data_IF_085638247664
#
_entry.id   IF_085638247664
#
_cell.length_a   1.000
_cell.length_b   1.000
_cell.length_c   1.000
_cell.angle_alpha   90.00
_cell.angle_beta   90.00
_cell.angle_gamma   90.00
#
_symmetry.space_group_name_H-M   'P 1'
#
loop_
_entity.id
_entity.type
_entity.pdbx_description
1 polymer ?
#
# COMPACT_ATOMS: atom_id res chain seq x y z
N UNK A 1 -1.28 -42.03 12.73
CA UNK A 1 0.13 -41.31 12.47
C UNK A 1 0.06 -40.45 11.04
N UNK A 2 0.68 -39.46 11.26
CA UNK A 2 0.68 -38.06 10.37
C UNK A 2 -1.04 -36.75 11.07
N UNK A 3 -0.77 -36.75 12.31
CA UNK A 3 -0.67 -35.07 12.57
C UNK A 3 0.65 -34.62 12.12
N UNK A 4 0.67 -33.07 12.32
CA UNK A 4 2.04 -32.11 12.11
C UNK A 4 2.47 -32.15 10.22
N UNK A 5 2.22 -31.10 10.14
CA UNK A 5 3.13 -30.26 9.66
C UNK A 5 2.10 -28.96 9.68
N UNK A 6 2.35 -28.49 10.85
CA UNK A 6 1.76 -26.89 10.73
C UNK A 6 2.32 -25.73 9.75
N UNK A 7 2.39 -25.50 8.37
CA UNK A 7 2.72 -24.41 7.95
C UNK A 7 3.07 -23.37 8.48
N UNK A 8 3.78 -23.31 9.05
CA UNK A 8 4.22 -21.91 9.68
C UNK A 8 4.70 -20.93 8.62
N UNK A 9 3.88 -20.03 8.33
CA UNK A 9 3.87 -18.30 8.18
C UNK A 9 4.71 -17.89 8.65
N UNK A 10 6.40 -18.02 8.75
CA UNK A 10 7.24 -16.84 9.56
C UNK A 10 7.55 -15.54 8.43
N UNK A 11 7.11 -14.58 9.64
CA UNK A 11 7.38 -13.45 9.36
C UNK A 11 9.00 -13.38 9.98
N UNK A 12 9.63 -13.29 9.05
CA UNK A 12 11.10 -13.17 9.55
C UNK A 12 12.10 -12.09 8.76
N UNK A 13 13.20 -11.59 9.27
CA UNK A 13 13.84 -10.50 8.90
C UNK A 13 14.78 -10.76 7.88
N UNK A 14 15.20 -9.71 6.99
CA UNK A 14 16.23 -10.55 6.05
C UNK A 14 17.79 -10.77 6.63
N UNK A 15 18.03 -11.50 6.42
CA UNK A 15 19.66 -12.01 6.84
C UNK A 15 20.65 -11.23 7.14
N UNK A 16 20.74 -10.13 6.10
CA UNK A 16 21.91 -9.06 5.87
C UNK A 16 21.14 -7.39 6.60
N UNK A 17 19.82 -7.22 7.02
CA UNK A 17 19.86 -5.76 7.52
C UNK A 17 19.43 -6.06 9.22
N UNK A 18 20.59 -5.69 9.74
CA UNK A 18 20.33 -4.78 11.52
C UNK A 18 18.90 -4.70 11.06
N UNK A 19 17.83 -4.53 12.40
CA UNK A 19 16.49 -4.00 12.39
C UNK A 19 16.89 -2.76 12.75
N UNK A 20 16.35 -1.59 11.68
CA UNK A 20 16.86 -0.60 11.74
C UNK A 20 15.64 0.35 12.46
N UNK A 21 16.21 0.84 13.92
CA UNK A 21 15.51 1.51 14.73
C UNK A 21 14.32 2.34 14.21
N UNK A 22 13.42 1.99 14.33
CA UNK A 22 12.34 2.03 13.50
C UNK A 22 12.16 2.73 12.50
N UNK A 23 12.32 2.24 11.32
CA UNK A 23 12.85 3.65 10.44
C UNK A 23 11.62 4.50 9.79
N UNK A 24 11.96 6.29 9.93
CA UNK A 24 10.95 6.73 9.67
C UNK A 24 10.79 6.80 8.20
N UNK A 25 11.58 6.26 7.09
CA UNK A 25 11.24 5.63 5.68
C UNK A 25 10.02 4.71 5.77
N UNK A 26 9.65 5.00 4.90
CA UNK A 26 8.34 4.13 3.72
C UNK A 26 8.36 2.72 3.64
N UNK A 27 10.06 2.51 3.61
CA UNK A 27 10.12 0.88 3.20
C UNK A 27 10.87 0.66 4.65
N UNK A 28 11.07 1.36 5.54
CA UNK A 28 11.23 0.67 6.95
C UNK A 28 10.65 -0.34 7.38
N UNK A 29 9.73 -1.36 7.01
CA UNK A 29 9.19 -2.54 7.11
C UNK A 29 9.38 -3.61 5.61
N UNK A 30 10.05 -2.99 4.74
CA UNK A 30 10.48 -3.60 3.76
C UNK A 30 11.66 -5.07 3.94
N UNK A 31 12.47 -4.92 4.92
CA UNK A 31 12.85 -6.18 5.69
C UNK A 31 12.22 -7.15 6.05
N UNK A 32 10.93 -7.34 6.09
CA UNK A 32 10.05 -8.31 6.29
C UNK A 32 9.40 -8.99 5.23
N UNK A 33 9.85 -10.02 5.46
CA UNK A 33 9.18 -11.01 4.42
C UNK A 33 8.68 -11.87 5.20
N UNK A 34 7.60 -12.41 4.05
CA UNK A 34 6.76 -13.90 4.14
C UNK A 34 7.31 -14.97 3.29
N UNK A 35 8.20 -15.70 4.20
CA UNK A 35 8.89 -16.98 4.19
C UNK A 35 7.52 -18.16 4.40
N UNK A 36 7.50 -18.86 3.41
CA UNK A 36 6.59 -19.85 3.02
C UNK A 36 7.57 -21.28 2.67
N UNK A 37 7.81 -22.07 3.27
CA UNK A 37 8.05 -23.32 3.47
C UNK A 37 7.57 -24.44 2.79
N UNK A 38 7.49 -24.47 1.19
CA UNK A 38 6.36 -25.13 0.77
C UNK A 38 6.85 -26.11 0.55
N UNK A 39 6.20 -27.37 1.33
CA UNK A 39 6.92 -28.99 1.52
C UNK A 39 6.12 -29.56 -0.14
N UNK A 40 6.45 -30.61 -0.14
CA UNK A 40 6.12 -31.38 -1.86
C UNK A 40 4.76 -32.26 -1.33
N UNK A 41 3.42 -31.73 -2.46
CA UNK A 41 4.11 -31.78 -3.59
C UNK A 41 3.78 -30.24 -3.92
N UNK A 42 3.46 -29.65 -3.29
CA UNK A 42 2.67 -27.95 -3.62
C UNK A 42 4.09 -27.26 -4.07
N UNK A 43 5.30 -27.76 -3.87
CA UNK A 43 6.50 -26.81 -3.91
C UNK A 43 6.33 -26.92 -5.34
N UNK A 44 5.73 -27.73 -6.22
CA UNK A 44 6.02 -27.63 -8.04
C UNK A 44 4.94 -26.76 -8.24
N UNK A 45 4.17 -26.18 -7.62
CA UNK A 45 3.06 -25.09 -8.18
C UNK A 45 3.37 -24.07 -7.32
N UNK A 46 4.04 -23.92 -6.71
CA UNK A 46 4.63 -23.11 -5.55
C UNK A 46 5.89 -22.45 -5.97
N UNK A 47 6.21 -21.83 -6.56
CA UNK A 47 7.84 -21.88 -6.68
C UNK A 47 8.13 -20.89 -6.19
N UNK A 48 9.53 -20.70 -5.54
CA UNK A 48 10.05 -19.40 -5.18
C UNK A 48 10.31 -17.88 -5.69
N UNK A 49 9.82 -18.49 -6.92
CA UNK A 49 9.85 -16.79 -8.10
C UNK A 49 8.15 -16.48 -8.15
N UNK A 50 7.57 -17.48 -7.53
CA UNK A 50 5.80 -17.46 -7.25
C UNK A 50 6.04 -16.33 -5.79
N UNK A 51 6.83 -17.03 -5.01
CA UNK A 51 6.81 -16.63 -3.45
C UNK A 51 7.48 -15.18 -3.71
N UNK A 52 8.43 -14.76 -4.44
CA UNK A 52 9.15 -13.47 -4.54
C UNK A 52 7.97 -12.51 -5.40
N UNK A 53 6.97 -13.01 -6.17
CA UNK A 53 5.52 -12.21 -6.41
C UNK A 53 5.06 -11.86 -5.51
N UNK A 54 4.59 -12.70 -4.43
CA UNK A 54 3.98 -12.51 -3.12
C UNK A 54 4.47 -11.85 -2.18
N UNK A 55 5.78 -11.63 -2.30
CA UNK A 55 6.25 -10.76 -1.47
C UNK A 55 6.04 -9.53 -1.70
N UNK A 56 6.42 -9.23 -2.86
CA UNK A 56 6.50 -7.77 -3.17
C UNK A 56 4.75 -7.53 -3.26
N UNK A 57 3.87 -8.29 -3.13
CA UNK A 57 1.92 -7.39 -2.90
C UNK A 57 2.08 -7.62 -1.52
N UNK A 58 2.70 -8.62 -0.68
CA UNK A 58 2.90 -8.30 0.59
C UNK A 58 3.67 -6.68 1.05
N UNK A 59 4.34 -6.64 0.58
CA UNK A 59 4.61 -5.41 1.15
C UNK A 59 4.21 -3.68 0.89
N UNK A 60 3.53 -4.13 -0.39
CA UNK A 60 2.35 -2.56 -0.96
C UNK A 60 1.70 -2.58 0.24
N UNK A 61 1.06 -3.98 0.42
CA UNK A 61 -0.13 -4.05 1.45
C UNK A 61 0.39 -3.48 3.16
N UNK A 62 1.58 -4.05 3.16
CA UNK A 62 2.49 -3.70 4.42
C UNK A 62 2.62 -2.27 4.38
N UNK A 63 2.97 -1.40 3.48
CA UNK A 63 2.90 0.20 3.82
C UNK A 63 1.98 0.78 3.80
N UNK A 64 0.70 -0.03 2.83
CA UNK A 64 -0.80 0.56 3.35
C UNK A 64 -1.57 0.81 4.36
N UNK A 65 -0.99 -0.54 5.37
CA UNK A 65 -1.67 -0.58 6.78
C UNK A 65 -0.97 0.23 7.38
N UNK A 66 0.23 0.45 7.28
CA UNK A 66 1.18 1.40 8.13
C UNK A 66 0.62 2.31 7.97
N UNK A 67 0.35 3.23 6.89
CA UNK A 67 -0.15 4.74 6.77
C UNK A 67 -1.43 4.35 6.89
N UNK A 68 -2.41 3.80 6.78
CA UNK A 68 -3.54 3.31 7.64
C UNK A 68 -3.56 3.80 9.25
N UNK A 69 -2.73 3.04 10.01
CA UNK A 69 -2.70 2.68 11.66
C UNK A 69 -2.11 4.25 11.80
N UNK A 70 -1.05 4.75 10.94
CA UNK A 70 -0.04 5.59 11.64
C UNK A 70 -1.31 6.87 11.53
N UNK A 71 -2.49 7.27 10.65
CA UNK A 71 -3.47 7.85 10.42
C UNK A 71 -4.22 7.74 11.87
N UNK A 72 -4.58 6.60 12.03
CA UNK A 72 -5.41 6.25 13.43
C UNK A 72 -4.26 7.48 14.75
N UNK A 73 -3.32 6.71 14.73
CA UNK A 73 -2.16 7.54 16.00
C UNK A 73 -2.27 9.05 15.83
N UNK A 74 -1.90 9.91 14.54
CA UNK A 74 -2.71 11.21 14.41
C UNK A 74 -3.45 12.01 14.96
N UNK A 75 -4.82 10.87 14.53
CA UNK A 75 -5.88 11.42 15.53
C UNK A 75 -5.59 11.73 16.64
N UNK A 76 -5.58 11.07 17.71
CA UNK A 76 -5.01 11.39 19.36
C UNK A 76 -3.79 12.22 19.33
N UNK A 77 -3.27 11.93 18.55
CA UNK A 77 -1.49 13.34 19.03
C UNK A 77 -2.61 14.61 18.27
N UNK A 78 -2.99 14.92 17.41
CA UNK A 78 -3.58 16.27 17.37
C UNK A 78 -4.70 16.70 17.90
N UNK A 79 -5.10 15.78 19.05
CA UNK A 79 -6.14 16.18 20.21
C UNK A 79 -5.34 16.46 21.07
N UNK A 80 -4.06 15.51 21.90
CA UNK A 80 -3.26 15.69 22.77
C UNK A 80 -2.07 16.84 22.47
N UNK A 81 -1.64 17.52 21.52
CA UNK A 81 -1.19 18.70 21.23
C UNK A 81 -1.00 19.60 21.69
N UNK A 82 -0.84 20.38 22.83
CA UNK A 82 -0.89 21.85 23.24
C UNK A 82 -0.74 22.57 22.76
N UNK A 83 -0.86 23.95 23.24
CA UNK A 83 -0.12 25.14 22.26
C UNK A 83 -1.14 25.43 20.83
N UNK A 84 -1.89 25.07 20.24
CA UNK A 84 -2.50 24.74 18.95
C UNK A 84 -4.04 25.54 19.51
N UNK A 85 -4.42 26.39 18.43
CA UNK A 85 -6.00 26.96 18.51
C UNK A 85 -6.80 26.49 18.18
N UNK A 86 -8.02 26.30 18.06
CA UNK A 86 -9.41 25.60 17.85
C UNK A 86 -8.92 26.00 16.21
N UNK A 87 -8.34 27.01 15.78
CA UNK A 87 -8.59 27.00 13.88
C UNK A 87 -7.57 26.27 12.95
N UNK A 88 -6.70 26.33 14.01
CA UNK A 88 -5.09 25.36 13.56
C UNK A 88 -5.73 23.55 13.84
N UNK A 89 -6.21 23.19 14.95
CA UNK A 89 -6.59 21.87 15.57
C UNK A 89 -7.52 21.58 14.19
N UNK A 90 -8.78 22.75 14.31
CA UNK A 90 -9.52 22.09 12.84
C UNK A 90 -8.91 22.10 11.56
N UNK A 91 -8.02 22.63 11.14
CA UNK A 91 -7.28 22.35 9.96
C UNK A 91 -6.29 21.09 9.91
N UNK A 92 -5.47 20.99 10.74
CA UNK A 92 -4.65 19.68 10.81
C UNK A 92 -5.74 18.73 11.05
N UNK A 93 -7.06 18.20 11.14
CA UNK A 93 -7.99 17.53 11.51
C UNK A 93 -8.26 17.22 9.84
N UNK A 94 -8.53 18.53 9.25
CA UNK A 94 -8.64 19.05 7.60
C UNK A 94 -7.97 17.78 7.04
N UNK A 95 -6.58 17.88 6.95
CA UNK A 95 -5.57 17.38 6.51
C UNK A 95 -5.31 15.87 6.68
N UNK A 96 -5.96 15.62 7.85
CA UNK A 96 -5.25 14.12 8.52
C UNK A 96 -7.05 13.65 7.66
N UNK A 97 -8.15 13.88 7.24
CA UNK A 97 -8.92 13.33 6.99
C UNK A 97 -8.84 13.32 5.19
N UNK A 98 -8.11 14.25 5.00
CA UNK A 98 -7.46 14.15 3.46
C UNK A 98 -6.64 12.74 3.02
N UNK A 99 -5.36 12.84 3.88
CA UNK A 99 -4.87 11.61 4.29
C UNK A 99 -5.39 10.10 3.92
N UNK A 100 -6.11 10.36 4.90
CA UNK A 100 -7.29 9.19 5.54
C UNK A 100 -8.30 8.60 4.09
N UNK A 101 -8.88 9.81 3.34
CA UNK A 101 -9.75 9.50 2.21
C UNK A 101 -8.48 8.55 1.16
N UNK A 102 -7.24 9.60 0.59
CA UNK A 102 -6.30 8.70 -0.57
C UNK A 102 -6.03 7.05 0.35
N UNK A 103 -5.82 7.22 1.42
CA UNK A 103 -5.35 5.77 1.88
C UNK A 103 -6.53 4.49 2.00
N UNK A 104 -7.86 5.00 1.91
CA UNK A 104 -8.56 4.51 2.03
C UNK A 104 -9.35 4.05 0.72
N UNK A 105 -9.27 4.85 -0.33
CA UNK A 105 -9.68 4.53 -2.08
C UNK A 105 -8.47 3.72 -2.40
N UNK A 106 -7.14 3.91 -1.85
CA UNK A 106 -6.24 2.60 -2.21
C UNK A 106 -6.42 1.49 -1.83
N UNK A 107 -6.82 1.68 -0.62
CA UNK A 107 -7.03 0.08 0.15
C UNK A 107 -7.84 -0.59 -0.57
N UNK A 108 -9.03 0.33 -0.90
CA UNK A 108 -10.72 -0.23 -1.69
C UNK A 108 -10.23 -1.37 -3.15
N UNK A 109 -9.24 -0.29 -3.67
CA UNK A 109 -8.80 -0.70 -4.88
C UNK A 109 -8.03 -1.75 -4.66
N UNK A 110 -6.99 -2.00 -4.08
CA UNK A 110 -6.15 -2.70 -4.04
C UNK A 110 -6.46 -4.21 -3.62
N UNK A 111 -7.64 -4.36 -2.89
CA UNK A 111 -8.81 -5.44 -2.09
C UNK A 111 -9.50 -5.79 -3.18
N UNK A 112 -10.05 -4.74 -3.92
CA UNK A 112 -10.71 -5.16 -5.20
C UNK A 112 -10.06 -6.08 -6.33
N UNK A 113 -9.38 -5.72 -6.53
CA UNK A 113 -8.16 -6.01 -7.54
C UNK A 113 -7.50 -7.73 -7.71
N UNK A 114 -7.87 -7.47 -6.17
CA UNK A 114 -6.98 -9.00 -5.20
C UNK A 114 -8.00 -9.59 -5.12
N UNK A 115 -8.80 -9.63 -4.33
CA UNK A 115 -9.59 -10.72 -3.65
C UNK A 115 -10.99 -10.89 -4.61
N UNK A 116 -11.49 -9.76 -4.99
CA UNK A 116 -12.44 -9.88 -5.57
C UNK A 116 -12.82 -10.28 -7.22
N UNK A 117 -11.52 -9.53 -7.89
CA UNK A 117 -11.46 -10.00 -9.21
C UNK A 117 -9.94 -11.26 -9.68
N UNK A 118 -9.30 -10.90 -9.26
CA UNK A 118 -8.28 -11.99 -9.43
C UNK A 118 -8.11 -13.19 -8.34
N UNK A 119 -8.86 -13.49 -7.69
CA UNK A 119 -9.12 -14.33 -7.08
C UNK A 119 -10.44 -15.43 -7.87
N UNK A 120 -11.41 -14.63 -8.25
CA UNK A 120 -12.34 -15.20 -8.82
C UNK A 120 -12.17 -15.74 -10.27
N UNK A 121 -11.41 -15.00 -10.80
CA UNK A 121 -10.73 -16.10 -11.73
C UNK A 121 -9.74 -16.85 -11.91
N UNK A 122 -9.19 -17.14 -10.99
CA UNK A 122 -8.60 -17.93 -10.71
C UNK A 122 -9.35 -19.02 -9.91
N UNK A 123 -10.19 -18.43 -9.25
CA UNK A 123 -11.67 -19.97 -8.95
C UNK A 123 -11.95 -20.50 -9.92
N UNK A 124 -12.70 -19.54 -11.37
CA UNK A 124 -13.10 -20.30 -12.28
C UNK A 124 -12.04 -20.75 -13.31
N UNK A 125 -11.07 -20.17 -13.58
CA UNK A 125 -10.29 -21.00 -14.20
C UNK A 125 -9.78 -22.82 -13.87
N UNK A 126 -9.95 -22.45 -12.21
CA UNK A 126 -9.73 -23.92 -11.60
C UNK A 126 -10.93 -24.63 -11.67
N UNK A 127 -12.01 -24.46 -12.12
CA UNK A 127 -13.31 -24.91 -11.90
C UNK A 127 -13.43 -25.54 -13.30
N UNK A 128 -12.81 -24.39 -14.37
CA UNK A 128 -13.12 -24.85 -16.10
C UNK A 128 -12.62 -25.37 -17.28
N UNK A 129 -11.35 -24.89 -16.40
CA UNK A 129 -9.76 -24.89 -17.53
C UNK A 129 -8.54 -26.03 -16.92
N UNK A 130 -8.47 -25.95 -15.87
CA UNK A 130 -7.87 -26.79 -15.27
C UNK A 130 -8.00 -28.07 -14.98
N UNK A 131 -7.28 -28.98 -15.86
CA UNK A 131 -7.31 -30.67 -15.96
C UNK A 131 -6.38 -31.57 -15.45
N UNK A 132 -5.02 -30.57 -15.50
CA UNK A 132 -3.90 -31.64 -15.58
C UNK A 132 -3.00 -30.64 -14.03
N UNK A 133 -1.98 -31.26 -13.95
CA UNK A 133 -1.11 -30.32 -13.25
C UNK A 133 -0.34 -29.16 -13.72
N UNK A 134 0.39 -29.03 -15.22
CA UNK A 134 0.91 -28.22 -16.09
C UNK A 134 -0.04 -26.85 -16.24
N UNK A 135 -1.75 -27.75 -16.45
CA UNK A 135 -2.57 -26.02 -16.54
C UNK A 135 -2.84 -25.56 -14.86
N UNK A 136 -2.88 -26.26 -14.00
CA UNK A 136 -2.76 -25.66 -12.15
C UNK A 136 -1.63 -24.63 -11.93
N UNK A 137 -0.03 -25.25 -12.58
CA UNK A 137 0.87 -24.60 -12.36
C UNK A 137 0.39 -23.25 -13.50
N UNK A 138 -0.04 -23.32 -14.58
CA UNK A 138 -0.17 -22.02 -15.26
C UNK A 138 -1.19 -20.93 -15.35
N UNK A 139 -1.93 -21.70 -14.61
CA UNK A 139 -3.23 -20.39 -13.84
C UNK A 139 -2.71 -20.29 -12.35
N UNK A 140 -1.84 -20.46 -11.91
CA UNK A 140 -1.57 -20.01 -10.35
C UNK A 140 -0.56 -18.63 -10.99
N UNK A 141 0.41 -19.10 -12.07
CA UNK A 141 1.47 -18.15 -12.43
C UNK A 141 0.84 -16.98 -12.72
N UNK A 142 -0.59 -16.89 -13.79
CA UNK A 142 -1.42 -16.28 -14.72
C UNK A 142 -2.10 -15.20 -13.99
N UNK A 143 -2.59 -16.06 -12.05
CA UNK A 143 -2.73 -15.36 -11.25
C UNK A 143 -2.21 -13.73 -10.18
N UNK A 144 -1.04 -14.64 -10.19
CA UNK A 144 0.11 -13.84 -9.70
C UNK A 144 0.36 -12.79 -10.46
N UNK A 145 0.78 -12.99 -11.68
CA UNK A 145 0.89 -11.83 -12.86
C UNK A 145 -0.09 -11.09 -13.16
N UNK A 146 -1.17 -11.35 -12.66
CA UNK A 146 -2.10 -10.38 -13.09
C UNK A 146 -2.48 -9.66 -11.59
N UNK A 147 -2.36 -10.09 -11.00
CA UNK A 147 -1.79 -9.47 -9.27
C UNK A 147 -1.03 -8.17 -9.18
N UNK A 148 0.16 -8.67 -9.86
CA UNK A 148 1.16 -7.83 -10.15
C UNK A 148 1.10 -6.49 -10.54
N UNK A 149 0.65 -6.99 -11.91
CA UNK A 149 0.38 -6.20 -12.91
C UNK A 149 -1.03 -5.19 -12.52
N UNK A 150 -2.14 -5.58 -11.96
CA UNK A 150 -3.46 -4.52 -11.15
C UNK A 150 -2.60 -4.01 -9.78
N UNK A 151 -1.90 -4.36 -9.15
CA UNK A 151 -1.55 -3.90 -7.90
C UNK A 151 -0.66 -2.68 -8.24
N UNK A 152 -0.25 -2.06 -9.88
CA UNK A 152 0.71 -1.49 -10.26
C UNK A 152 2.06 -1.51 -9.98
N UNK A 153 2.27 -3.21 -9.65
CA UNK A 153 3.93 -3.70 -9.54
C UNK A 153 4.38 -4.14 -10.26
N UNK A 154 4.07 -3.84 -11.38
CA UNK A 154 4.94 -4.01 -12.86
C UNK A 154 5.82 -3.40 -12.76
N UNK A 155 7.47 -3.67 -14.41
CA UNK A 155 8.29 -2.48 -14.29
C UNK A 155 7.69 -1.39 -15.07
N UNK A 156 6.43 -1.61 -15.73
CA UNK A 156 5.80 -0.02 -16.71
C UNK A 156 5.29 0.41 -15.35
N UNK A 157 4.96 0.26 -14.24
CA UNK A 157 4.17 1.10 -13.68
C UNK A 157 5.16 1.98 -12.00
N UNK A 158 6.39 1.37 -12.19
CA UNK A 158 7.20 1.83 -11.50
C UNK A 158 6.98 3.49 -11.14
N UNK A 159 7.30 3.97 -11.93
CA UNK A 159 6.97 6.03 -12.07
C UNK A 159 5.85 5.86 -11.02
N UNK A 160 4.41 5.19 -11.48
CA UNK A 160 3.35 5.25 -10.95
C UNK A 160 3.94 5.23 -8.95
N UNK A 161 4.39 3.92 -8.73
CA UNK A 161 4.11 3.10 -7.17
C UNK A 161 5.33 4.14 -6.83
N UNK A 162 6.26 5.18 -7.28
CA UNK A 162 6.80 5.74 -6.78
C UNK A 162 6.03 7.34 -6.09
N UNK A 163 5.38 7.57 -7.12
CA UNK A 163 4.59 8.77 -6.42
C UNK A 163 3.85 7.87 -5.50
N UNK A 164 2.91 7.05 -5.56
CA UNK A 164 2.11 6.17 -4.42
C UNK A 164 3.00 6.29 -3.36
N UNK A 165 4.53 6.00 -3.38
CA UNK A 165 5.20 5.46 -1.95
C UNK A 165 5.23 7.17 -1.53
N UNK A 166 5.94 8.31 -2.47
CA UNK A 166 5.40 9.70 -2.21
C UNK A 166 4.78 10.01 -1.40
N UNK A 167 3.45 9.81 -1.25
CA UNK A 167 2.13 9.78 -0.67
C UNK A 167 2.07 9.27 0.77
N UNK A 168 3.10 8.23 0.76
CA UNK A 168 2.65 7.22 1.85
C UNK A 168 3.83 8.36 3.08
N UNK A 169 5.16 8.47 1.95
CA UNK A 169 6.07 9.12 2.81
C UNK A 169 6.04 10.49 3.23
N UNK A 170 4.44 11.46 2.69
CA UNK A 170 4.29 12.41 3.35
C UNK A 170 3.14 12.60 4.75
N UNK A 171 3.07 11.49 4.56
CA UNK A 171 1.68 10.67 5.95
C UNK A 171 2.43 10.50 6.96
N UNK A 172 3.61 9.83 7.01
CA UNK A 172 4.77 9.02 8.07
C UNK A 172 5.73 10.66 8.72
N UNK A 173 6.04 11.47 7.90
CA UNK A 173 6.36 12.49 7.55
C UNK A 173 5.03 13.92 9.04
N UNK A 174 4.07 13.81 8.17
CA UNK A 174 3.21 14.37 9.06
C UNK A 174 2.98 13.84 10.78
N UNK A 175 2.40 12.31 10.76
CA UNK A 175 3.04 12.02 12.39
C UNK A 175 3.80 12.13 12.61
N UNK A 176 5.32 12.44 12.42
CA UNK A 176 6.65 12.21 13.01
C UNK A 176 6.75 13.85 13.05
N UNK A 177 6.64 14.83 12.30
CA UNK A 177 6.44 15.64 12.53
C UNK A 177 5.89 16.20 14.16
N UNK A 178 4.70 15.45 13.88
CA UNK A 178 3.73 16.20 15.58
C UNK A 178 3.90 15.15 16.44
N UNK A 179 4.65 14.27 16.58
CA UNK A 179 5.11 13.47 17.51
C UNK A 179 6.38 13.93 18.41
N UNK A 180 6.79 14.63 17.44
CA UNK A 180 8.38 15.20 18.14
C UNK A 180 7.81 16.57 18.83
N UNK A 181 8.59 16.39 20.18
CA UNK A 181 9.25 17.15 21.30
C UNK A 181 9.84 18.27 21.24
N UNK A 182 10.50 18.04 20.18
CA UNK A 182 11.46 19.32 19.65
C UNK A 182 11.36 20.55 18.93
N UNK A 183 9.77 21.13 18.87
CA UNK A 183 9.99 22.05 17.78
C UNK A 183 9.44 23.41 19.22
N UNK A 184 10.57 24.44 18.55
CA UNK A 184 9.95 25.32 19.76
C UNK A 184 9.03 26.37 19.76
N UNK A 185 8.06 26.32 18.87
CA UNK A 185 7.13 26.82 18.77
C UNK A 185 5.74 26.13 17.83
N UNK A 186 4.45 26.63 18.58
CA UNK A 186 3.14 25.83 18.04
C UNK A 186 2.33 26.19 16.11
N UNK A 187 3.17 27.56 16.47
CA UNK A 187 3.42 27.88 14.96
C UNK A 187 4.20 27.48 14.31
N UNK A 188 5.53 27.41 14.26
CA UNK A 188 6.09 26.76 13.52
C UNK A 188 6.08 25.10 13.19
N UNK A 189 5.14 24.64 14.23
CA UNK A 189 4.53 23.27 13.75
C UNK A 189 3.72 23.36 13.07
N UNK A 190 2.31 23.93 13.14
CA UNK A 190 1.89 24.36 12.38
C UNK A 190 2.11 24.13 10.65
N UNK A 191 2.68 25.32 10.93
CA UNK A 191 3.39 25.19 9.46
C UNK A 191 4.02 24.22 8.56
N UNK A 192 4.87 23.47 9.49
CA UNK A 192 5.96 22.09 8.94
C UNK A 192 4.65 21.37 8.68
N UNK A 193 3.49 21.14 8.96
CA UNK A 193 2.76 19.95 9.15
C UNK A 193 1.91 20.65 7.39
N UNK A 194 1.36 22.13 8.00
CA UNK A 194 0.35 22.62 6.21
C UNK A 194 1.63 22.33 5.06
N UNK A 195 2.62 22.72 5.60
CA UNK A 195 3.84 22.09 3.88
C UNK A 195 3.96 20.84 3.72
N UNK A 196 4.09 20.37 4.48
CA UNK A 196 3.91 18.50 4.01
C UNK A 196 2.29 18.11 3.87
N UNK A 197 0.86 18.68 4.37
CA UNK A 197 -0.14 19.11 3.54
C UNK A 197 0.16 18.87 1.80
N UNK A 198 0.71 20.38 2.02
CA UNK A 198 0.66 21.15 0.47
C UNK A 198 1.44 19.97 -0.33
N UNK A 199 2.87 19.44 -0.04
CA UNK A 199 3.35 18.44 -1.11
C UNK A 199 2.78 17.24 -0.91
N UNK A 200 1.75 16.88 -0.04
CA UNK A 200 0.86 15.76 -0.51
C UNK A 200 -0.19 15.70 -1.37
N UNK A 201 -1.14 17.14 -1.74
CA UNK A 201 -2.11 17.71 -2.18
C UNK A 201 -1.26 17.64 -3.84
N UNK A 202 0.31 18.11 -4.05
CA UNK A 202 0.87 18.06 -5.46
C UNK A 202 1.00 16.67 -5.53
N UNK A 203 1.30 15.93 -5.22
CA UNK A 203 2.05 14.88 -5.43
C UNK A 203 0.73 13.89 -5.86
N UNK A 204 -0.41 13.72 -4.83
CA UNK A 204 -2.01 13.37 -5.77
C UNK A 204 -2.07 13.93 -6.49
N UNK A 205 -2.33 14.84 -7.04
CA UNK A 205 -2.61 15.78 -7.97
C UNK A 205 -2.16 15.37 -9.58
N UNK A 206 -0.44 14.91 -9.13
CA UNK A 206 0.39 14.55 -10.19
C UNK A 206 0.02 12.86 -10.23
N UNK A 207 -0.56 12.40 -9.01
CA UNK A 207 -0.86 10.85 -9.59
C UNK A 207 -2.12 10.43 -10.72
N UNK A 208 -3.00 11.72 -9.55
CA UNK A 208 -4.44 11.66 -10.85
C UNK A 208 -3.88 11.96 -12.34
N UNK A 209 -3.15 12.84 -12.54
CA UNK A 209 -2.76 12.97 -13.98
C UNK A 209 -2.09 11.97 -14.46
N UNK A 210 -0.95 11.54 -14.38
CA UNK A 210 -0.28 10.55 -14.67
C UNK A 210 -1.43 9.06 -14.63
N UNK A 211 -1.85 8.69 -13.80
CA UNK A 211 -2.98 7.89 -13.99
C UNK A 211 -4.27 8.10 -15.35
N UNK A 212 -4.70 9.38 -15.52
CA UNK A 212 -5.74 9.70 -16.01
C UNK A 212 -5.10 9.39 -18.36
N UNK A 213 -3.84 9.95 -18.18
CA UNK A 213 -2.94 9.76 -19.36
C UNK A 213 -2.73 8.02 -19.42
N UNK A 214 -2.26 7.45 -18.02
CA UNK A 214 -2.74 5.83 -18.22
C UNK A 214 -3.98 5.19 -18.86
N UNK A 215 -4.66 5.77 -18.50
CA UNK A 215 -6.10 5.24 -18.55
C UNK A 215 -6.40 5.57 -20.20
N UNK A 216 -6.13 6.98 -20.82
CA UNK A 216 -6.22 7.26 -22.01
C UNK A 216 -5.68 6.40 -23.03
N UNK A 217 -4.35 6.00 -22.56
CA UNK A 217 -3.35 5.38 -23.48
C UNK A 217 -3.77 3.81 -23.42
N UNK A 218 -4.99 3.30 -23.02
CA UNK A 218 -5.91 2.04 -22.28
C UNK A 218 -5.26 1.07 -21.46
N UNK A 219 -4.03 1.66 -20.87
CA UNK A 219 -3.12 0.76 -19.52
C UNK A 219 -4.33 0.65 -18.37
N UNK A 220 -4.73 -0.46 -18.32
CA UNK A 220 -5.84 -1.16 -17.06
C UNK A 220 -7.29 -0.54 -17.64
N UNK A 221 -8.32 -0.88 -17.55
CA UNK A 221 -9.66 -0.29 -17.70
C UNK A 221 -9.85 -0.09 -16.16
N UNK A 222 -8.99 -1.14 -15.23
CA UNK A 222 -9.63 -1.21 -13.92
C UNK A 222 -9.56 0.49 -12.99
N UNK A 223 -8.41 1.20 -13.88
CA UNK A 223 -7.97 2.29 -13.14
C UNK A 223 -8.90 3.59 -13.56
N UNK A 224 -9.94 3.01 -14.11
CA UNK A 224 -11.22 4.11 -14.83
C UNK A 224 -11.52 4.12 -13.27
N UNK A 225 -12.20 2.91 -12.48
CA UNK A 225 -13.13 3.16 -10.82
C UNK A 225 -12.09 3.65 -9.86
N UNK A 226 -10.44 3.40 -9.90
CA UNK A 226 -10.27 4.19 -8.59
C UNK A 226 -9.77 5.67 -9.03
N UNK A 227 -9.72 6.40 -10.19
CA UNK A 227 -10.05 7.43 -10.36
C UNK A 227 -11.30 8.29 -9.85
N UNK A 228 -12.23 7.18 -10.13
CA UNK A 228 -13.59 8.10 -9.97
C UNK A 228 -13.44 8.42 -8.13
N UNK A 229 -13.37 6.88 -7.50
CA UNK A 229 -13.28 7.18 -6.48
C UNK A 229 -12.16 8.21 -5.66
N UNK A 230 -11.20 7.96 -6.40
CA UNK A 230 -9.83 9.36 -5.91
C UNK A 230 -10.60 10.98 -5.73
N UNK A 231 -11.56 10.88 -7.10
CA UNK A 231 -11.82 12.27 -7.42
C UNK A 231 -12.79 12.48 -7.34
N UNK A 232 -13.12 11.58 -6.35
CA UNK A 232 -14.99 11.88 -5.41
C UNK A 232 -14.75 13.19 -5.17
N UNK A 233 -15.60 13.95 -5.62
CA UNK A 233 -15.53 15.68 -4.96
C UNK A 233 -14.85 16.48 -5.20
N UNK A 234 -14.34 16.64 -6.33
CA UNK A 234 -13.21 17.38 -7.33
C UNK A 234 -12.25 17.71 -6.37
N UNK A 235 -11.75 17.15 -5.42
CA UNK A 235 -11.07 17.26 -4.14
C UNK A 235 -9.65 17.65 -4.96
N UNK A 236 -9.19 17.13 -5.95
CA UNK A 236 -7.82 17.32 -6.40
C UNK A 236 -8.08 18.27 -7.78
N UNK A 237 -9.13 18.72 -8.45
CA UNK A 237 -9.09 19.76 -9.41
C UNK A 237 -9.16 20.93 -9.05
#
# INVERSE_FOLDING_TARGET
>A
PLLHTLTVITLSPLPTLTPPTISLAVDALDFLQLQYKVEWPCNVVITEDCLRKYNRVFHLLLQLRRASWTLKTVFSLIQQCEGLDKQQRRQLQIHRHEFQHFVGVMEGYITNQLFYLSWRELEEDLATKVHSLDDLIRAHQMFIDKAIFRCLLSKKAMAVMKIIQTVFSCILRFSTTLSSSALPSPLHLFHSLSRTHRKFRETAGLLMKVIIKLVERGYQPHLEDFLLRLNFNNFYG
#
